data_IF_285697103510
#
_entry.id   IF_285697103510
#
_cell.length_a   1.000
_cell.length_b   1.000
_cell.length_c   1.000
_cell.angle_alpha   90.00
_cell.angle_beta   90.00
_cell.angle_gamma   90.00
#
_symmetry.space_group_name_H-M   'P 1'
#
loop_
_entity.id
_entity.type
_entity.pdbx_description
1 polymer ?
#
# COMPACT_ATOMS: atom_id res chain seq x y z
N UNK A 1 8.95 -10.57 -13.10
CA UNK A 1 10.42 -11.64 -12.42
C UNK A 1 10.82 -11.96 -13.43
N UNK A 2 10.33 -12.73 -14.71
CA UNK A 2 11.27 -13.81 -15.13
C UNK A 2 12.35 -13.22 -16.64
N UNK A 3 11.30 -11.84 -17.17
CA UNK A 3 11.99 -10.95 -17.92
C UNK A 3 13.02 -10.34 -17.60
N UNK A 4 12.91 -9.88 -16.55
CA UNK A 4 13.76 -8.71 -15.78
C UNK A 4 15.03 -9.52 -14.82
N UNK A 5 14.83 -10.86 -14.56
CA UNK A 5 16.27 -11.98 -14.49
C UNK A 5 16.58 -11.80 -15.52
N UNK A 6 15.92 -12.36 -17.11
CA UNK A 6 17.18 -12.84 -18.28
C UNK A 6 17.54 -11.44 -18.34
N UNK A 7 16.63 -10.21 -18.79
CA UNK A 7 17.84 -8.88 -18.72
C UNK A 7 18.92 -9.05 -17.86
N UNK A 8 18.50 -8.97 -16.70
CA UNK A 8 19.33 -8.48 -16.01
C UNK A 8 20.72 -9.64 -16.03
N UNK A 9 20.34 -10.70 -16.72
CA UNK A 9 21.62 -12.10 -16.98
C UNK A 9 22.85 -11.74 -18.43
N UNK A 10 21.57 -11.07 -19.07
CA UNK A 10 21.63 -10.44 -20.24
C UNK A 10 23.05 -9.51 -19.99
N UNK A 11 22.70 -8.22 -19.39
CA UNK A 11 23.53 -7.16 -18.99
C UNK A 11 24.46 -7.50 -18.19
N UNK A 12 24.79 -8.69 -17.49
CA UNK A 12 25.67 -9.03 -16.87
C UNK A 12 27.28 -8.95 -17.32
N UNK A 13 27.68 -7.54 -16.31
CA UNK A 13 29.28 -7.34 -16.84
C UNK A 13 30.11 -8.69 -17.20
N UNK A 14 30.11 -10.00 -15.94
CA UNK A 14 30.70 -11.12 -17.02
C UNK A 14 30.47 -11.46 -18.23
N UNK A 15 29.51 -10.98 -18.51
CA UNK A 15 28.86 -11.64 -19.57
C UNK A 15 29.27 -10.88 -20.78
N UNK A 16 28.74 -9.56 -20.90
CA UNK A 16 29.00 -8.57 -21.72
C UNK A 16 30.82 -8.92 -22.19
N UNK A 17 31.60 -9.10 -20.68
CA UNK A 17 33.09 -8.99 -20.82
C UNK A 17 33.52 -10.51 -21.66
N UNK A 18 32.88 -11.40 -21.44
CA UNK A 18 32.84 -12.80 -22.49
C UNK A 18 32.67 -12.64 -23.80
N UNK A 19 31.77 -11.68 -24.22
CA UNK A 19 31.17 -11.53 -25.16
C UNK A 19 32.38 -10.86 -25.97
N UNK A 20 32.87 -9.17 -25.69
CA UNK A 20 33.69 -9.04 -26.02
C UNK A 20 35.24 -9.08 -26.37
N UNK A 21 35.45 -10.38 -25.34
CA UNK A 21 36.80 -11.13 -25.57
C UNK A 21 36.58 -12.16 -26.70
N UNK A 22 35.85 -12.86 -26.75
CA UNK A 22 35.35 -13.90 -27.85
C UNK A 22 35.20 -13.12 -29.68
N UNK A 23 34.47 -11.95 -29.58
CA UNK A 23 34.40 -11.00 -30.38
C UNK A 23 36.17 -10.89 -30.43
N UNK A 24 36.54 -9.81 -29.67
CA UNK A 24 38.17 -10.00 -29.95
C UNK A 24 39.37 -10.91 -30.67
N UNK A 25 38.49 -12.14 -30.53
CA UNK A 25 39.60 -13.33 -30.60
C UNK A 25 38.84 -14.37 -32.32
N UNK A 26 37.46 -13.79 -32.33
CA UNK A 26 36.67 -13.71 -33.90
C UNK A 26 37.45 -12.99 -34.87
N UNK A 27 37.60 -11.48 -34.49
CA UNK A 27 38.27 -10.88 -35.54
C UNK A 27 39.67 -10.94 -35.30
N UNK A 28 40.67 -11.61 -34.80
CA UNK A 28 41.85 -12.02 -34.71
C UNK A 28 41.89 -13.29 -35.74
N UNK A 29 41.36 -14.13 -35.50
CA UNK A 29 40.47 -15.19 -36.53
C UNK A 29 40.58 -15.08 -37.92
N UNK A 30 39.72 -14.44 -38.15
CA UNK A 30 39.03 -13.68 -39.36
C UNK A 30 40.35 -13.32 -40.12
N UNK A 31 41.29 -12.42 -39.70
CA UNK A 31 42.11 -11.76 -39.95
C UNK A 31 43.56 -12.78 -40.48
N UNK A 32 43.33 -13.82 -39.59
CA UNK A 32 44.44 -15.04 -39.96
C UNK A 32 44.20 -16.55 -40.82
N UNK A 33 43.13 -16.35 -40.89
CA UNK A 33 42.23 -17.79 -41.52
C UNK A 33 41.54 -17.76 -42.50
N UNK A 34 41.64 -17.67 -43.46
CA UNK A 34 40.76 -17.39 -44.38
C UNK A 34 39.47 -18.37 -44.57
N UNK A 35 38.59 -17.82 -44.32
CA UNK A 35 37.07 -18.59 -44.32
C UNK A 35 36.68 -18.91 -42.43
N UNK A 36 37.33 -18.52 -41.82
CA UNK A 36 37.08 -18.59 -40.20
C UNK A 36 36.13 -17.54 -39.98
N UNK A 37 35.50 -16.58 -40.86
CA UNK A 37 34.23 -15.59 -40.46
C UNK A 37 32.74 -16.37 -40.00
N UNK A 38 33.09 -17.30 -41.12
CA UNK A 38 31.59 -18.73 -41.40
C UNK A 38 31.57 -19.28 -40.09
N UNK A 39 31.96 -19.23 -39.17
CA UNK A 39 32.15 -20.10 -37.94
C UNK A 39 32.74 -19.45 -36.57
N UNK A 40 33.59 -18.17 -36.82
CA UNK A 40 33.96 -17.90 -35.79
C UNK A 40 33.09 -16.48 -34.69
N UNK A 41 32.17 -15.79 -35.73
CA UNK A 41 31.35 -15.23 -35.30
C UNK A 41 30.11 -16.34 -34.48
N UNK A 42 29.71 -16.58 -35.24
CA UNK A 42 28.35 -18.08 -34.76
C UNK A 42 29.19 -18.69 -33.23
N UNK A 43 30.23 -19.43 -33.07
CA UNK A 43 31.02 -19.65 -32.08
C UNK A 43 31.25 -18.56 -30.93
N UNK A 44 31.18 -17.62 -31.40
CA UNK A 44 31.09 -15.90 -29.79
C UNK A 44 29.44 -15.64 -29.41
N UNK A 45 28.78 -16.07 -30.16
CA UNK A 45 27.23 -15.71 -30.16
C UNK A 45 27.04 -17.29 -29.39
N UNK A 46 27.27 -18.26 -29.53
CA UNK A 46 27.07 -19.53 -29.18
C UNK A 46 27.71 -19.61 -27.39
N UNK A 47 29.29 -18.78 -26.96
CA UNK A 47 29.95 -18.99 -25.80
C UNK A 47 28.61 -17.94 -25.20
N UNK A 48 28.66 -17.06 -25.47
CA UNK A 48 27.66 -15.86 -24.85
C UNK A 48 26.43 -16.35 -24.53
N UNK A 49 25.56 -17.11 -24.77
CA UNK A 49 24.40 -17.54 -24.80
C UNK A 49 24.56 -18.54 -24.16
N UNK A 50 25.46 -19.53 -23.90
CA UNK A 50 26.01 -20.35 -23.12
C UNK A 50 26.49 -19.70 -21.45
N UNK A 51 27.31 -18.69 -21.49
CA UNK A 51 27.42 -17.90 -20.29
C UNK A 51 26.23 -17.55 -19.59
N UNK A 52 25.45 -16.62 -20.85
CA UNK A 52 24.06 -16.69 -20.07
C UNK A 52 23.10 -17.31 -19.38
N UNK A 53 22.95 -18.65 -20.07
CA UNK A 53 22.28 -20.23 -18.95
C UNK A 53 23.00 -20.68 -17.96
N UNK A 54 24.18 -20.36 -18.25
CA UNK A 54 24.99 -20.45 -16.73
C UNK A 54 24.85 -19.61 -15.66
N UNK A 55 24.59 -18.19 -15.97
CA UNK A 55 24.44 -16.83 -15.36
C UNK A 55 22.99 -17.25 -14.71
N UNK A 56 21.59 -17.80 -15.46
CA UNK A 56 20.74 -18.18 -15.40
C UNK A 56 20.29 -19.18 -14.15
N UNK A 57 21.24 -20.18 -14.27
CA UNK A 57 20.81 -21.44 -13.52
C UNK A 57 21.88 -21.34 -11.89
N UNK A 58 22.66 -20.39 -12.26
CA UNK A 58 23.63 -20.14 -11.22
C UNK A 58 22.97 -19.39 -9.65
N UNK A 59 22.83 -20.16 -8.43
CA UNK A 59 22.19 -20.02 -7.18
C UNK A 59 22.82 -18.73 -6.79
N UNK A 60 24.07 -18.24 -6.80
CA UNK A 60 24.56 -16.84 -6.36
C UNK A 60 23.69 -15.68 -7.38
N UNK A 61 23.66 -15.69 -8.45
CA UNK A 61 22.90 -15.31 -9.46
C UNK A 61 21.54 -14.67 -9.05
N UNK A 62 20.75 -15.68 -8.41
CA UNK A 62 19.68 -15.65 -8.35
C UNK A 62 19.26 -15.00 -6.57
N UNK A 63 20.02 -15.37 -5.73
CA UNK A 63 20.35 -14.33 -4.72
C UNK A 63 20.75 -13.19 -4.59
N UNK A 64 21.41 -12.68 -5.54
CA UNK A 64 21.86 -11.37 -5.83
C UNK A 64 20.24 -10.68 -6.60
N UNK A 65 20.39 -11.38 -7.63
CA UNK A 65 19.21 -10.31 -7.84
C UNK A 65 17.69 -10.73 -7.18
N UNK A 66 17.61 -11.60 -6.33
CA UNK A 66 16.37 -11.85 -5.43
C UNK A 66 16.28 -10.53 -4.09
N UNK A 67 17.74 -9.98 -3.73
CA UNK A 67 18.10 -8.88 -2.62
C UNK A 67 17.86 -7.79 -3.84
N UNK A 68 18.46 -7.38 -4.75
CA UNK A 68 18.12 -6.26 -5.77
C UNK A 68 16.36 -5.85 -5.33
N UNK A 69 15.77 -7.01 -6.02
CA UNK A 69 13.96 -6.96 -6.47
C UNK A 69 13.66 -6.31 -4.72
N UNK A 70 14.27 -6.98 -3.79
CA UNK A 70 13.64 -6.83 -2.41
C UNK A 70 14.27 -5.31 -1.67
N UNK A 71 15.11 -4.80 -2.09
CA UNK A 71 15.39 -3.91 -1.93
C UNK A 71 15.00 -2.43 -2.78
N UNK A 72 14.20 -2.97 -4.06
CA UNK A 72 13.54 -1.92 -4.94
C UNK A 72 12.02 -2.07 -4.44
N UNK A 73 11.73 -3.15 -4.12
CA UNK A 73 9.98 -2.91 -3.46
C UNK A 73 10.24 -2.11 -1.83
N UNK A 74 11.23 -2.67 -1.22
CA UNK A 74 11.35 -1.63 0.25
C UNK A 74 10.95 -0.33 -0.34
N UNK A 75 12.32 0.12 -1.44
CA UNK A 75 12.11 1.78 -1.83
C UNK A 75 10.55 2.32 -2.42
N UNK A 76 9.62 1.28 -3.26
CA UNK A 76 8.25 1.45 -3.66
C UNK A 76 7.51 1.26 -2.85
N UNK A 77 7.88 0.78 -1.62
CA UNK A 77 6.51 0.77 -0.62
C UNK A 77 7.15 2.38 0.11
N UNK A 78 7.89 2.46 0.76
CA UNK A 78 8.50 3.85 1.08
C UNK A 78 7.83 4.92 0.77
N UNK A 79 8.09 4.70 -0.95
CA UNK A 79 7.99 6.02 -2.10
C UNK A 79 6.22 6.15 -2.23
N UNK A 80 5.57 5.03 -1.75
CA UNK A 80 4.04 4.95 -1.68
C UNK A 80 3.99 5.77 -0.42
N UNK A 81 4.12 5.21 0.08
CA UNK A 81 4.10 6.23 2.04
C UNK A 81 4.18 7.37 1.48
N UNK A 82 5.43 7.82 1.46
CA UNK A 82 5.35 9.42 0.90
C UNK A 82 4.60 10.09 0.23
N UNK A 83 3.88 9.21 -1.10
CA UNK A 83 3.56 9.92 -1.93
C UNK A 83 1.90 10.05 -1.10
N UNK A 84 1.03 8.87 -0.51
CA UNK A 84 0.25 8.94 0.14
C UNK A 84 -0.03 9.97 1.55
N UNK A 85 0.98 10.03 1.67
CA UNK A 85 1.11 10.90 3.10
C UNK A 85 1.14 12.20 2.93
N UNK A 86 1.36 12.64 1.54
CA UNK A 86 1.30 14.09 1.10
C UNK A 86 0.16 14.42 0.58
N UNK A 87 -0.80 12.94 0.14
CA UNK A 87 -2.84 13.40 -0.38
C UNK A 87 -3.41 13.78 0.98
N UNK A 88 -2.51 12.55 2.01
CA UNK A 88 -3.49 12.66 3.30
C UNK A 88 -3.46 13.87 3.97
N UNK A 89 -2.33 14.64 3.71
CA UNK A 89 -2.27 16.50 5.25
C UNK A 89 -3.34 17.07 4.11
N UNK A 90 -3.61 16.80 2.60
CA UNK A 90 -5.07 18.06 2.53
C UNK A 90 -6.39 17.57 3.54
N UNK A 91 -6.28 16.20 3.56
CA UNK A 91 -7.77 16.09 4.34
C UNK A 91 -6.99 15.82 5.75
N UNK A 92 -6.24 16.22 6.53
CA UNK A 92 -6.61 16.22 8.15
C UNK A 92 -6.48 17.21 8.30
N UNK A 93 -7.41 17.10 10.07
CA UNK A 93 -7.00 18.09 10.79
C UNK A 93 -5.90 17.99 11.56
N UNK A 94 -5.27 19.41 12.31
CA UNK A 94 -4.09 19.30 12.96
C UNK A 94 -3.90 17.80 13.64
N UNK A 95 -4.57 17.69 14.96
CA UNK A 95 -4.62 16.35 15.68
C UNK A 95 -3.97 15.29 14.40
N UNK A 96 -5.02 14.79 13.55
CA UNK A 96 -4.91 13.83 13.08
C UNK A 96 -2.95 13.51 12.00
N UNK A 97 -3.08 15.31 11.77
CA UNK A 97 -1.47 15.48 10.64
C UNK A 97 -0.83 14.88 11.63
N UNK A 98 -0.55 15.48 13.08
CA UNK A 98 0.37 14.96 14.35
C UNK A 98 0.34 13.41 14.25
N UNK A 99 -0.80 12.79 14.22
CA UNK A 99 -0.46 11.52 14.45
C UNK A 99 0.05 10.64 13.11
N UNK A 100 -0.66 11.25 11.97
CA UNK A 100 0.37 11.03 10.45
C UNK A 100 1.97 11.08 10.66
N UNK A 101 2.58 12.34 11.09
CA UNK A 101 3.45 12.55 11.07
C UNK A 101 4.24 12.03 12.02
N UNK A 102 4.12 11.24 12.98
CA UNK A 102 4.84 10.12 14.13
C UNK A 102 4.73 9.14 13.53
N UNK A 103 3.20 8.16 12.85
CA UNK A 103 3.58 6.70 12.46
C UNK A 103 4.92 6.98 10.89
N UNK A 104 4.95 8.10 10.39
CA UNK A 104 6.02 8.75 9.13
C UNK A 104 7.48 8.40 9.81
N UNK A 105 7.47 9.56 10.85
CA UNK A 105 8.89 9.80 11.83
C UNK A 105 9.04 7.60 12.08
N UNK A 106 8.31 7.03 12.77
CA UNK A 106 8.64 5.44 13.29
C UNK A 106 9.03 4.70 11.62
N UNK A 107 8.41 4.96 10.77
CA UNK A 107 8.40 4.56 9.40
C UNK A 107 9.64 4.38 8.64
N UNK A 108 10.34 5.77 8.73
CA UNK A 108 11.51 6.47 8.92
C UNK A 108 12.77 5.74 9.14
N UNK A 109 12.73 5.54 10.55
CA UNK A 109 13.50 4.86 11.54
C UNK A 109 13.27 3.24 11.27
N UNK A 110 12.27 2.37 10.51
CA UNK A 110 12.12 1.06 10.33
C UNK A 110 13.25 0.87 9.08
N UNK A 111 12.78 1.98 8.35
CA UNK A 111 13.79 2.11 7.09
C UNK A 111 15.01 1.84 6.98
N UNK A 112 15.52 2.79 7.82
CA UNK A 112 17.03 3.25 8.56
C UNK A 112 17.02 2.24 9.10
N UNK A 113 16.70 1.39 9.73
CA UNK A 113 16.78 -0.25 10.21
C UNK A 113 17.20 -1.00 8.93
N UNK A 114 16.69 -1.20 8.60
CA UNK A 114 16.84 -2.17 7.66
C UNK A 114 18.18 -1.96 6.41
N UNK A 115 18.15 -0.94 6.33
CA UNK A 115 19.64 -0.19 5.47
C UNK A 115 20.06 -0.05 6.22
N UNK A 116 20.62 -0.27 6.98
CA UNK A 116 21.63 0.27 8.14
C UNK A 116 22.39 -1.07 8.86
N UNK A 117 21.64 -2.56 9.27
CA UNK A 117 21.49 -3.53 10.04
C UNK A 117 22.41 -4.72 9.50
N UNK A 118 21.91 -5.92 9.94
CA UNK A 118 22.26 -7.35 9.54
C UNK A 118 21.64 -7.52 8.79
N UNK A 119 21.78 -8.10 7.73
CA UNK A 119 20.45 -9.09 6.93
C UNK A 119 20.28 -10.21 7.09
N UNK A 120 18.81 -10.49 7.63
CA UNK A 120 18.10 -11.22 8.49
C UNK A 120 16.76 -11.41 7.64
N UNK A 121 16.84 -12.90 6.87
CA UNK A 121 15.28 -12.47 5.75
C UNK A 121 13.84 -12.81 6.67
N UNK A 122 13.58 -12.88 7.72
CA UNK A 122 12.71 -12.67 8.98
C UNK A 122 12.57 -10.60 8.87
N UNK A 123 13.56 -10.27 9.65
CA UNK A 123 14.10 -8.61 9.05
C UNK A 123 13.11 -8.34 7.82
N UNK A 124 13.60 -8.94 6.86
CA UNK A 124 12.93 -8.22 5.48
C UNK A 124 11.47 -8.11 5.40
N UNK A 125 11.40 -9.49 5.78
CA UNK A 125 9.43 -9.63 5.42
C UNK A 125 8.69 -8.90 6.33
N UNK A 126 9.30 -8.58 8.07
CA UNK A 126 8.49 -7.71 8.48
C UNK A 126 8.48 -6.51 8.08
N UNK A 127 10.02 -5.69 7.61
CA UNK A 127 9.75 -4.67 6.96
C UNK A 127 9.17 -4.51 6.26
N UNK A 128 8.91 -5.27 4.92
CA UNK A 128 7.72 -5.55 3.89
C UNK A 128 6.35 -5.22 4.70
N UNK A 129 6.40 -6.07 5.37
CA UNK A 129 4.57 -5.99 6.10
C UNK A 129 4.60 -4.70 6.72
N UNK A 130 5.35 -4.46 7.44
CA UNK A 130 5.07 -3.19 8.15
C UNK A 130 5.17 -1.83 7.54
N UNK A 131 5.78 -1.71 6.15
CA UNK A 131 5.29 -0.98 5.50
C UNK A 131 3.84 -0.75 4.38
N UNK A 132 3.58 -2.17 4.27
CA UNK A 132 2.11 -2.59 3.96
C UNK A 132 1.61 -1.85 5.15
N UNK A 133 1.46 -1.99 6.18
CA UNK A 133 0.82 -1.84 6.91
C UNK A 133 0.46 0.07 7.64
N UNK A 134 2.05 0.88 7.17
CA UNK A 134 1.77 2.16 7.40
C UNK A 134 0.77 2.83 5.75
N UNK A 135 1.25 2.15 4.99
CA UNK A 135 0.72 2.21 3.29
C UNK A 135 -1.71 2.30 3.60
N UNK A 136 -1.27 1.16 4.19
CA UNK A 136 -3.04 0.57 5.01
C UNK A 136 -3.45 2.12 5.80
N UNK A 137 -2.90 2.36 6.53
CA UNK A 137 -2.69 3.28 7.67
C UNK A 137 -3.25 4.65 6.92
N UNK A 138 -2.28 5.10 6.21
CA UNK A 138 -2.41 6.13 5.38
C UNK A 138 -3.95 6.60 4.43
N UNK A 139 -3.87 5.40 3.95
CA UNK A 139 -5.51 5.36 3.35
C UNK A 139 -6.55 5.36 3.99
N UNK A 140 -6.60 4.33 5.30
CA UNK A 140 -7.83 4.38 6.04
C UNK A 140 -7.84 5.93 6.75
N UNK A 141 -6.87 6.25 7.20
CA UNK A 141 -6.94 7.71 7.48
C UNK A 141 -7.77 8.61 6.87
N UNK A 142 -6.81 8.61 5.68
CA UNK A 142 -7.21 9.99 4.76
C UNK A 142 -9.16 9.45 4.49
N UNK A 143 -9.63 8.43 3.86
CA UNK A 143 -10.59 8.05 4.38
C UNK A 143 -11.47 8.07 5.09
N UNK A 144 -11.26 8.09 6.29
CA UNK A 144 -11.69 8.45 7.74
C UNK A 144 -11.64 10.04 7.62
N UNK A 145 -10.88 10.99 7.19
CA UNK A 145 -11.08 11.91 7.72
C UNK A 145 -11.73 13.31 6.56
N UNK A 146 -11.64 12.53 5.63
CA UNK A 146 -12.65 13.03 4.35
C UNK A 146 -13.88 12.86 4.84
N UNK A 147 -14.54 11.55 5.37
CA UNK A 147 -15.36 11.11 5.75
C UNK A 147 -16.54 11.62 7.08
N UNK A 148 -15.27 11.91 7.95
CA UNK A 148 -15.53 12.72 9.37
C UNK A 148 -15.92 14.36 8.92
N UNK A 149 -15.18 14.64 7.73
CA UNK A 149 -15.64 16.27 7.40
C UNK A 149 -17.04 16.16 6.98
N UNK A 150 -17.32 15.41 6.19
CA UNK A 150 -18.70 14.83 5.24
C UNK A 150 -19.63 14.89 6.25
N UNK A 151 -19.55 14.20 7.41
CA UNK A 151 -20.60 13.86 8.28
C UNK A 151 -20.65 15.42 9.47
N UNK A 152 -19.64 15.80 9.20
CA UNK A 152 -19.66 17.08 10.84
C UNK A 152 -20.47 18.07 9.69
N UNK A 153 -20.21 18.19 8.23
CA UNK A 153 -21.58 19.27 7.10
C UNK A 153 -23.26 19.11 7.25
N UNK A 154 -23.08 17.78 7.46
CA UNK A 154 -24.87 17.69 8.09
C UNK A 154 -25.68 17.85 9.44
N UNK A 155 -26.40 19.14 9.32
CA UNK A 155 -26.99 19.97 10.18
C UNK A 155 -27.91 18.31 10.70
N UNK A 156 -28.02 17.83 11.68
CA UNK A 156 -28.27 17.00 12.51
C UNK A 156 -29.77 17.98 12.97
N UNK A 157 -29.37 18.75 13.64
CA UNK A 157 -29.95 20.00 14.74
C UNK A 157 -31.23 20.62 13.53
N UNK A 158 -30.72 21.08 12.14
CA UNK A 158 -32.29 21.76 11.17
C UNK A 158 -32.91 20.49 10.66
N UNK A 159 -32.40 19.41 10.45
CA UNK A 159 -33.21 18.08 10.28
C UNK A 159 -34.54 17.84 11.49
N UNK A 160 -33.90 17.52 13.09
CA UNK A 160 -34.50 17.62 14.05
C UNK A 160 -35.50 18.50 14.18
N UNK A 161 -35.13 19.69 13.52
CA UNK A 161 -36.06 20.89 13.78
C UNK A 161 -37.06 21.03 12.48
N UNK A 162 -37.27 20.13 11.54
CA UNK A 162 -38.22 20.16 10.41
C UNK A 162 -38.54 18.81 10.81
N UNK A 163 -38.77 17.51 11.71
CA UNK A 163 -39.19 16.70 11.86
C UNK A 163 -40.16 17.38 13.13
N UNK A 164 -39.69 18.09 13.84
CA UNK A 164 -40.72 18.71 14.99
C UNK A 164 -41.92 19.59 14.44
N UNK A 165 -41.32 20.60 13.14
CA UNK A 165 -42.23 21.23 12.49
C UNK A 165 -43.38 20.56 11.69
N UNK A 166 -43.04 19.47 11.26
CA UNK A 166 -44.16 18.74 10.42
C UNK A 166 -44.65 18.21 11.20
N UNK A 167 -44.14 17.10 12.11
CA UNK A 167 -44.88 16.39 13.50
C UNK A 167 -46.13 17.36 13.66
N UNK A 168 -45.48 18.78 14.23
CA UNK A 168 -47.04 19.56 14.81
C UNK A 168 -47.43 19.39 13.64
N UNK A 169 -47.18 20.12 12.69
CA UNK A 169 -48.41 20.46 11.40
C UNK A 169 -49.29 19.06 11.05
N UNK A 170 -48.63 17.79 10.95
CA UNK A 170 -49.73 16.47 10.55
C UNK A 170 -50.63 16.50 12.26
N UNK A 171 -51.03 17.19 13.16
CA UNK A 171 -51.50 17.29 14.02
C UNK A 171 -52.72 18.55 14.33
N UNK A 172 -52.39 19.04 12.78
CA UNK A 172 -53.75 20.01 12.05
C UNK A 172 -53.98 20.00 10.90
N UNK A 173 -53.37 18.81 10.29
CA UNK A 173 -53.89 18.57 8.82
C UNK A 173 -55.21 17.58 8.82
N UNK A 174 -56.43 18.53 7.83
CA UNK A 174 -57.78 17.48 8.15
C UNK A 174 -57.84 16.40 6.98
N UNK A 175 -56.77 16.70 5.59
CA UNK A 175 -56.66 15.93 4.27
C UNK A 175 -55.90 14.94 4.75
N UNK A 176 -56.29 13.80 4.52
CA UNK A 176 -55.62 12.21 4.54
C UNK A 176 -54.79 12.19 3.83
N UNK A 177 -54.65 12.84 2.87
CA UNK A 177 -53.53 12.84 1.54
C UNK A 177 -52.04 13.35 1.99
N UNK A 178 -52.68 14.64 2.25
CA UNK A 178 -51.66 15.51 3.03
C UNK A 178 -50.90 15.55 3.92
N UNK A 179 -51.76 14.28 4.89
CA UNK A 179 -51.46 13.30 6.17
C UNK A 179 -50.28 12.90 5.92
N UNK A 180 -50.88 11.68 5.26
CA UNK A 180 -49.87 11.05 4.71
C UNK A 180 -48.27 11.30 3.96
N UNK A 181 -48.86 12.15 3.43
CA UNK A 181 -46.91 12.31 2.70
C UNK A 181 -46.45 13.24 3.60
N UNK A 182 -47.06 13.90 5.28
CA UNK A 182 -46.06 14.46 6.28
C UNK A 182 -45.69 13.43 6.81
N UNK A 183 -45.96 12.17 6.95
CA UNK A 183 -45.84 10.85 7.23
C UNK A 183 -45.00 10.42 6.63
N UNK A 184 -44.67 10.61 6.05
CA UNK A 184 -43.30 9.95 5.13
C UNK A 184 -42.10 11.07 4.79
N UNK A 185 -42.49 12.17 5.11
CA UNK A 185 -41.51 13.25 4.61
C UNK A 185 -40.41 13.16 6.41
N UNK A 186 -41.80 12.92 7.46
CA UNK A 186 -41.23 12.42 9.07
C UNK A 186 -40.29 11.51 8.88
N UNK A 187 -40.55 10.14 8.28
CA UNK A 187 -40.33 8.82 8.75
C UNK A 187 -38.80 8.92 7.56
N UNK A 188 -39.01 9.46 6.43
CA UNK A 188 -37.20 9.83 5.24
C UNK A 188 -36.48 10.47 6.61
N UNK A 189 -36.94 11.69 6.98
CA UNK A 189 -35.98 12.29 8.20
C UNK A 189 -35.34 11.41 9.20
N UNK A 190 -36.39 10.80 9.84
CA UNK A 190 -35.85 10.11 10.94
C UNK A 190 -34.92 9.00 10.31
N UNK A 191 -35.15 8.40 9.11
CA UNK A 191 -34.49 7.42 8.83
C UNK A 191 -32.53 7.87 8.27
N UNK A 192 -33.08 9.92 7.83
CA UNK A 192 -31.55 10.28 7.24
C UNK A 192 -30.51 10.08 9.35
N UNK A 193 -31.67 10.72 9.91
CA UNK A 193 -30.91 10.56 11.72
C UNK A 193 -30.07 9.39 11.93
N UNK A 194 -31.32 8.44 11.73
CA UNK A 194 -30.86 6.97 12.18
C UNK A 194 -29.29 6.62 11.62
N UNK A 195 -29.38 6.96 10.32
CA UNK A 195 -28.52 6.30 9.25
C UNK A 195 -26.94 7.44 10.13
N UNK A 196 -27.09 8.60 10.03
CA UNK A 196 -26.08 9.42 10.52
C UNK A 196 -25.33 9.11 11.48
N UNK A 197 -25.94 8.60 12.81
CA UNK A 197 -26.00 7.90 13.51
C UNK A 197 -25.11 6.78 13.87
N UNK A 198 -25.55 6.22 12.73
CA UNK A 198 -24.70 4.77 12.74
C UNK A 198 -23.59 4.52 12.21
N UNK A 199 -23.39 6.00 11.10
CA UNK A 199 -21.66 6.47 10.52
C UNK A 199 -20.92 6.54 11.37
N UNK A 200 -22.06 7.69 12.58
CA UNK A 200 -20.97 8.05 13.46
C UNK A 200 -20.40 7.20 14.21
N UNK A 201 -21.35 6.51 14.96
CA UNK A 201 -20.17 5.09 15.98
C UNK A 201 -19.63 3.87 15.11
N UNK A 202 -19.30 3.90 13.30
CA UNK A 202 -18.70 3.56 12.84
C UNK A 202 -17.39 4.07 13.00
N UNK A 203 -17.54 5.27 12.55
CA UNK A 203 -16.18 6.32 12.29
C UNK A 203 -15.50 6.20 13.66
N UNK A 204 -16.47 6.31 15.12
CA UNK A 204 -15.53 5.74 16.34
C UNK A 204 -14.56 4.58 16.55
N UNK A 205 -15.44 3.72 15.61
CA UNK A 205 -14.68 2.27 15.39
C UNK A 205 -13.43 1.93 14.73
N UNK A 206 -13.48 2.60 13.67
CA UNK A 206 -12.24 3.21 12.55
C UNK A 206 -10.83 4.35 13.58
N UNK A 207 -11.66 5.07 14.17
CA UNK A 207 -10.71 5.68 14.65
C UNK A 207 -10.17 5.27 15.57
N UNK A 208 -10.70 3.76 16.84
CA UNK A 208 -10.24 3.13 17.77
C UNK A 208 -9.09 1.74 16.75
N UNK A 209 -9.63 1.75 15.68
CA UNK A 209 -8.50 0.69 15.03
C UNK A 209 -7.18 1.41 14.36
N UNK A 210 -7.58 3.08 13.95
CA UNK A 210 -6.24 3.78 13.66
C UNK A 210 -5.03 4.00 14.84
N UNK A 211 -5.70 4.00 15.87
CA UNK A 211 -5.09 4.18 16.98
C UNK A 211 -4.50 2.71 17.42
N UNK A 212 -4.95 2.01 16.94
CA UNK A 212 -4.08 -0.03 17.53
C UNK A 212 -3.19 0.39 16.19
N UNK A 213 -3.52 0.59 15.09
CA UNK A 213 -2.29 0.50 13.69
C UNK A 213 -1.32 1.22 13.90
N UNK A 214 -1.70 2.37 14.55
CA UNK A 214 -0.56 3.61 14.86
C UNK A 214 0.57 2.87 15.86
N UNK A 215 -0.05 2.32 17.17
CA UNK A 215 0.49 1.53 18.60
C UNK A 215 1.24 0.01 17.49
N UNK A 216 0.63 -0.22 16.89
CA UNK A 216 1.09 -1.77 16.29
C UNK A 216 2.56 -1.40 15.71
N UNK A 217 2.38 -0.23 14.28
CA UNK A 217 3.66 0.47 14.16
C UNK A 217 4.39 0.49 14.58
N UNK A 218 4.43 1.48 16.28
CA UNK A 218 5.26 1.75 16.99
C UNK A 218 5.87 0.78 17.89
N UNK A 219 4.82 -0.70 18.36
CA UNK A 219 5.60 -1.60 18.69
C UNK A 219 6.92 -2.51 17.84
N UNK A 220 6.56 -2.26 16.09
CA UNK A 220 7.11 -2.71 15.56
C UNK A 220 8.64 -2.31 14.99
N UNK A 221 8.31 -0.84 15.16
CA UNK A 221 9.65 -0.56 15.18
C UNK A 221 10.85 -0.82 16.19
N UNK A 222 10.18 -0.70 17.51
CA UNK A 222 11.34 -1.10 18.52
C UNK A 222 11.77 -2.75 18.54
N UNK A 223 10.79 -3.24 18.13
CA UNK A 223 11.28 -4.89 18.17
C UNK A 223 12.26 -5.07 16.38
N UNK A 224 11.82 -4.16 15.31
CA UNK A 224 12.83 -4.24 14.61
C UNK A 224 14.05 -3.95 14.59
N UNK A 225 14.35 -2.92 15.37
CA UNK A 225 15.74 -1.90 15.75
C UNK A 225 16.00 -2.68 16.69
N UNK A 226 15.51 -3.55 17.75
CA UNK A 226 16.27 -4.13 18.99
C UNK A 226 16.30 -5.55 18.39
N UNK A 227 16.40 -5.78 17.24
CA UNK A 227 16.58 -6.96 16.72
C UNK A 227 15.97 -8.39 17.35
N UNK A 228 14.69 -8.20 17.64
CA UNK A 228 14.03 -9.28 18.58
C UNK A 228 13.08 -9.38 17.32
N UNK A 229 13.59 -10.63 16.29
CA UNK A 229 12.96 -11.02 14.98
C UNK A 229 11.79 -12.92 15.76
N UNK A 230 10.89 -12.33 15.34
CA UNK A 230 10.29 -13.85 15.62
C UNK A 230 8.86 -14.01 14.01
N UNK A 231 8.29 -15.46 14.40
CA UNK A 231 7.64 -15.51 13.09
C UNK A 231 6.08 -15.40 13.95
N UNK A 232 6.01 -15.28 15.40
CA UNK A 232 4.66 -14.83 15.90
C UNK A 232 4.54 -12.94 15.76
N UNK A 233 5.48 -12.37 15.28
CA UNK A 233 5.13 -10.84 15.17
C UNK A 233 4.83 -10.89 13.68
N UNK A 234 5.42 -12.15 12.29
CA UNK A 234 5.54 -11.79 11.53
C UNK A 234 3.87 -12.13 11.46
N UNK A 235 3.02 -13.09 12.06
CA UNK A 235 1.90 -13.48 11.72
C UNK A 235 0.51 -12.60 12.36
N UNK A 236 1.31 -12.00 13.56
CA UNK A 236 0.29 -10.87 14.16
C UNK A 236 0.33 -9.78 13.37
N UNK A 237 1.31 -9.25 12.51
CA UNK A 237 1.47 -8.22 11.20
C UNK A 237 0.49 -8.40 10.06
N UNK A 238 0.69 -10.05 9.34
CA UNK A 238 -0.13 -10.16 8.41
C UNK A 238 -1.52 -9.76 8.83
N UNK A 239 -2.04 -10.25 9.70
CA UNK A 239 -3.38 -10.57 10.63
C UNK A 239 -3.62 -8.49 10.36
N UNK A 240 -3.04 -7.68 11.32
CA UNK A 240 -3.53 -6.36 11.21
C UNK A 240 -3.32 -5.86 9.77
N UNK A 241 -2.90 -6.04 9.12
CA UNK A 241 -2.46 -6.11 7.33
C UNK A 241 -4.04 -6.04 7.07
N UNK A 242 -3.95 -7.01 6.88
CA UNK A 242 -5.51 -7.96 6.53
C UNK A 242 -6.73 -7.56 6.85
N UNK A 243 -6.96 -6.97 8.09
CA UNK A 243 -7.62 -6.49 8.56
C UNK A 243 -8.10 -4.87 8.06
N UNK A 244 -6.99 -4.44 8.20
CA UNK A 244 -6.65 -2.84 7.60
C UNK A 244 -7.05 -2.61 6.28
N UNK A 245 -6.79 -3.63 5.19
CA UNK A 245 -7.33 -3.70 4.06
C UNK A 245 -8.52 -3.89 3.90
N UNK A 246 -9.33 -5.08 4.68
CA UNK A 246 -10.80 -5.01 4.53
C UNK A 246 -11.27 -3.94 4.93
N UNK A 247 -11.18 -3.40 5.88
CA UNK A 247 -11.50 -2.12 6.62
C UNK A 247 -11.87 -0.94 5.64
N UNK A 248 -10.77 -0.86 4.68
CA UNK A 248 -10.28 0.35 3.38
C UNK A 248 -11.13 0.01 2.47
N UNK A 249 -11.11 -1.18 2.33
CA UNK A 249 -12.49 -2.37 1.41
C UNK A 249 -13.71 -1.77 1.24
N UNK A 250 -14.18 -1.90 2.76
CA UNK A 250 -15.59 -2.22 3.02
C UNK A 250 -15.57 -0.09 2.66
N UNK A 251 -15.25 0.18 3.69
CA UNK A 251 -15.16 2.24 3.27
C UNK A 251 -15.06 2.56 1.65
N UNK A 252 -14.28 2.37 1.02
CA UNK A 252 -14.47 2.27 -0.42
C UNK A 252 -15.54 2.14 -1.15
N UNK A 253 -16.29 0.95 -0.74
CA UNK A 253 -17.52 -0.12 -1.85
C UNK A 253 -18.40 1.07 -1.06
N UNK A 254 -18.47 1.26 0.35
CA UNK A 254 -20.01 1.78 0.74
C UNK A 254 -19.63 3.48 -0.10
N UNK A 255 -19.12 3.95 0.15
CA UNK A 255 -18.66 4.95 -0.71
C UNK A 255 -19.21 5.19 -2.28
N UNK A 256 -18.63 3.85 -3.45
CA UNK A 256 -19.51 3.84 -4.63
C UNK A 256 -21.11 3.79 -4.16
N UNK A 257 -21.32 2.68 -3.40
CA UNK A 257 -23.10 2.45 -3.07
C UNK A 257 -23.93 3.57 -3.07
N UNK A 258 -23.34 4.67 -2.51
CA UNK A 258 -24.10 5.57 -2.23
C UNK A 258 -23.99 6.75 -3.38
N UNK A 259 -23.19 7.00 -4.23
CA UNK A 259 -23.08 7.58 -5.43
C UNK A 259 -24.22 6.92 -6.68
N UNK A 260 -25.21 6.18 -6.16
CA UNK A 260 -26.39 5.25 -6.96
C UNK A 260 -27.48 5.30 -6.66
N UNK A 261 -27.51 6.05 -5.68
CA UNK A 261 -28.95 7.07 -5.20
C UNK A 261 -29.60 8.50 -5.37
#
# INVERSE_FOLDING_TARGET
>A
MKSRLFLSAVFRLRNIGILLIALGIAAILENNISGANVFAYPAAIAVYIVSILQSLVSRKFHEKFNQREKIRNIQNLNFACLRLSHEAKKHTNPRYAQKLRKVMEDKDDIVNSFFRGERSYLKEKIVEQTLNLVVSYIKLLTNFCIRNRELSEIDVGAITNRINQNLRKLNFVNDPVAAEDLKKVIEMDEKIIKRVKEEKQELERIGAKLDYMESTVHMFKHQIISSIESEEMLETLETAVNEAAALDSVLEERRKSRIRI
#
